data_IF_681717014406
#
_entry.id   IF_681717014406
#
_cell.length_a   1.000
_cell.length_b   1.000
_cell.length_c   1.000
_cell.angle_alpha   90.00
_cell.angle_beta   90.00
_cell.angle_gamma   90.00
#
_symmetry.space_group_name_H-M   'P 1'
#
loop_
_entity.id
_entity.type
_entity.pdbx_description
1 polymer ?
#
# COMPACT_ATOMS: atom_id res chain seq x y z
N UNK A 1 -13.92 2.92 -19.36
CA UNK A 1 -14.91 3.42 -18.36
C UNK A 1 -13.65 3.19 -16.74
N UNK A 2 -13.00 4.61 -16.80
CA UNK A 2 -11.84 4.43 -16.34
C UNK A 2 -12.64 3.99 -14.41
N UNK A 3 -11.91 3.40 -14.04
CA UNK A 3 -12.36 2.57 -12.55
C UNK A 3 -11.07 3.32 -11.56
N UNK A 4 -11.72 4.11 -10.35
CA UNK A 4 -11.34 4.95 -9.53
C UNK A 4 -10.80 4.02 -8.39
N UNK A 5 -9.85 3.86 -7.89
CA UNK A 5 -9.78 2.69 -6.85
C UNK A 5 -8.67 3.65 -5.58
N UNK A 6 -8.81 3.32 -4.54
CA UNK A 6 -8.43 3.78 -3.27
C UNK A 6 -7.50 2.12 -2.62
N UNK A 7 -6.36 1.97 -2.64
CA UNK A 7 -5.68 1.08 -1.89
C UNK A 7 -5.27 1.30 -0.65
N UNK A 8 -5.36 2.19 -0.07
CA UNK A 8 -4.70 2.67 1.17
C UNK A 8 -5.12 3.23 2.20
N UNK A 9 -6.11 2.64 2.45
CA UNK A 9 -7.04 3.08 3.54
C UNK A 9 -6.96 2.46 4.70
N UNK A 10 -5.86 2.87 5.70
CA UNK A 10 -5.68 2.46 7.12
C UNK A 10 -7.09 2.07 8.34
N UNK A 11 -6.67 0.06 8.19
CA UNK A 11 -7.24 -0.33 9.29
C UNK A 11 -7.71 0.48 10.41
N UNK A 12 -9.14 0.25 10.84
CA UNK A 12 -9.06 0.94 12.48
C UNK A 12 -10.02 0.05 12.82
N UNK A 13 -10.40 -0.45 14.05
CA UNK A 13 -11.07 -1.07 15.26
C UNK A 13 -12.32 -1.03 15.20
N UNK A 14 -12.66 0.20 15.20
CA UNK A 14 -14.02 1.26 15.30
C UNK A 14 -14.80 1.01 13.89
N UNK A 15 -16.03 0.22 14.19
CA UNK A 15 -16.71 -0.09 12.74
C UNK A 15 -17.35 0.87 12.19
N UNK A 16 -17.35 2.19 12.99
CA UNK A 16 -18.17 3.40 12.65
C UNK A 16 -17.30 4.79 11.81
N UNK A 17 -16.08 4.25 12.10
CA UNK A 17 -15.05 5.04 11.20
C UNK A 17 -14.95 4.78 10.20
N UNK A 18 -14.55 3.14 9.60
CA UNK A 18 -14.77 1.78 8.59
C UNK A 18 -16.27 2.40 7.66
N UNK A 19 -17.20 1.95 8.43
CA UNK A 19 -18.64 2.07 7.50
C UNK A 19 -18.43 4.29 7.21
N UNK A 20 -18.39 4.67 8.01
CA UNK A 20 -17.75 6.53 7.05
C UNK A 20 -16.62 6.43 6.40
N UNK A 21 -15.78 6.13 6.17
CA UNK A 21 -14.58 5.94 5.53
C UNK A 21 -15.48 5.19 3.93
N UNK A 22 -15.90 4.48 4.03
CA UNK A 22 -16.77 3.49 2.83
C UNK A 22 -17.44 4.25 1.89
N UNK A 23 -18.76 4.80 2.93
CA UNK A 23 -19.66 5.36 2.21
C UNK A 23 -19.45 6.77 1.66
N UNK A 24 -18.38 7.60 2.41
CA UNK A 24 -17.52 8.58 2.33
C UNK A 24 -16.84 8.20 0.33
N UNK A 25 -16.15 7.03 0.36
CA UNK A 25 -15.43 6.57 -0.55
C UNK A 25 -16.62 6.47 -1.82
N UNK A 26 -17.26 5.52 -1.59
CA UNK A 26 -18.67 5.61 -2.66
C UNK A 26 -19.10 6.55 -3.09
N UNK A 27 -19.39 7.74 -2.13
CA UNK A 27 -20.23 9.12 -2.44
C UNK A 27 -19.22 9.50 -3.18
N UNK A 28 -17.50 9.66 -3.13
CA UNK A 28 -16.44 10.28 -4.23
C UNK A 28 -16.58 9.74 -5.50
N UNK A 29 -17.31 8.35 -5.55
CA UNK A 29 -17.19 7.88 -6.99
C UNK A 29 -16.42 6.56 -7.21
N UNK A 30 -15.44 6.28 -5.81
CA UNK A 30 -14.65 5.52 -5.79
C UNK A 30 -15.12 3.49 -5.82
N UNK A 31 -14.57 2.99 -7.07
CA UNK A 31 -15.58 1.79 -7.32
C UNK A 31 -14.65 0.54 -6.61
N UNK A 32 -13.19 0.52 -5.69
CA UNK A 32 -12.53 -0.43 -5.38
C UNK A 32 -11.89 0.23 -4.26
N UNK A 33 -11.80 -0.33 -2.82
CA UNK A 33 -11.53 0.24 -1.75
C UNK A 33 -10.53 -1.02 -1.05
N UNK A 34 -8.97 -0.84 -0.41
CA UNK A 34 -8.44 -1.87 0.00
C UNK A 34 -7.86 -1.38 1.12
N UNK A 35 -8.62 -2.05 2.26
CA UNK A 35 -8.17 -1.86 4.07
C UNK A 35 -6.98 -2.75 3.73
N UNK A 36 -5.95 -1.29 4.22
CA UNK A 36 -4.57 -1.47 4.51
C UNK A 36 -4.38 -2.22 6.10
N UNK A 37 -3.84 -3.28 5.95
CA UNK A 37 -2.68 -3.63 7.35
C UNK A 37 -1.48 -3.56 7.79
N UNK A 38 -1.15 -2.88 8.63
CA UNK A 38 0.25 -2.67 8.66
C UNK A 38 0.86 -3.22 9.81
N UNK A 39 1.97 -4.48 9.22
CA UNK A 39 2.48 -5.21 9.82
C UNK A 39 3.97 -4.87 9.82
N UNK A 40 4.51 -4.21 11.52
CA UNK A 40 6.03 -3.85 11.46
C UNK A 40 7.20 -4.65 12.33
N UNK A 41 7.63 -5.79 11.87
CA UNK A 41 8.29 -6.25 13.00
C UNK A 41 9.21 -5.65 13.44
N UNK A 42 9.06 -5.87 15.06
CA UNK A 42 10.59 -4.95 15.89
C UNK A 42 10.77 -6.60 16.50
N UNK A 43 12.16 -6.26 16.62
CA UNK A 43 12.94 -7.30 17.36
C UNK A 43 12.32 -7.83 18.62
N UNK A 44 11.86 -7.25 19.59
CA UNK A 44 11.33 -7.24 20.63
C UNK A 44 10.16 -7.95 21.16
N UNK A 45 9.38 -8.25 19.77
CA UNK A 45 8.23 -9.01 20.27
C UNK A 45 7.90 -10.13 18.85
N UNK A 46 7.65 -10.93 19.21
CA UNK A 46 6.69 -12.23 17.85
C UNK A 46 5.50 -11.46 17.80
N UNK A 47 5.45 -10.47 17.24
CA UNK A 47 4.46 -9.90 16.26
C UNK A 47 3.56 -10.55 15.71
N UNK A 48 2.86 -11.26 15.55
CA UNK A 48 1.38 -12.43 14.59
C UNK A 48 1.32 -11.45 13.46
N UNK A 49 1.33 -11.85 12.40
CA UNK A 49 0.75 -11.31 11.02
C UNK A 49 -0.72 -10.74 11.36
N UNK A 50 -1.28 -9.41 11.03
CA UNK A 50 -2.66 -9.63 11.56
C UNK A 50 -3.29 -10.65 10.59
N UNK A 51 -4.75 -10.97 11.73
CA UNK A 51 -5.75 -11.74 10.25
C UNK A 51 -6.69 -10.51 9.72
N UNK A 52 -7.05 -10.86 8.52
CA UNK A 52 -8.15 -9.92 8.09
C UNK A 52 -9.26 -10.18 8.88
N UNK A 53 -10.05 -9.31 8.72
CA UNK A 53 -11.49 -9.49 8.86
C UNK A 53 -12.32 -9.54 8.05
N UNK A 54 -13.21 -10.67 7.84
CA UNK A 54 -14.17 -11.00 6.85
C UNK A 54 -15.23 -9.31 6.36
N UNK A 55 -15.16 -8.75 5.59
CA UNK A 55 -15.63 -7.96 5.09
C UNK A 55 -17.34 -7.98 6.35
N UNK A 56 -18.09 -9.01 5.86
CA UNK A 56 -19.29 -9.04 7.24
C UNK A 56 -19.16 -8.67 7.96
N UNK A 57 -17.95 -8.66 8.74
CA UNK A 57 -17.95 -8.25 10.37
C UNK A 57 -17.83 -6.73 10.29
N UNK A 58 -16.99 -6.04 9.19
CA UNK A 58 -16.25 -4.79 9.39
C UNK A 58 -18.16 -4.09 8.63
N UNK A 59 -18.40 -4.34 7.75
CA UNK A 59 -19.95 -3.59 7.60
C UNK A 59 -20.93 -4.70 6.89
N UNK A 60 -22.41 -4.24 7.47
CA UNK A 60 -23.63 -4.99 7.55
C UNK A 60 -23.76 -4.94 6.02
N UNK A 61 -23.50 -3.77 5.28
CA UNK A 61 -24.20 -3.52 3.63
C UNK A 61 -23.16 -2.62 3.32
N UNK A 62 -23.13 -3.08 2.55
CA UNK A 62 -21.40 -1.96 1.48
C UNK A 62 -22.33 -1.09 0.53
N UNK A 63 -22.18 0.02 0.72
CA UNK A 63 -22.25 1.05 -0.34
C UNK A 63 -22.49 1.40 -1.64
N UNK A 64 -23.69 1.63 -2.04
CA UNK A 64 -23.54 1.76 -3.91
C UNK A 64 -23.04 3.06 -4.24
N UNK A 65 -21.99 2.38 -4.99
CA UNK A 65 -21.23 3.38 -5.53
C UNK A 65 -21.94 4.85 -6.55
N UNK A 66 -21.72 6.03 -6.16
CA UNK A 66 -22.32 7.00 -6.96
C UNK A 66 -21.71 7.25 -8.18
N UNK A 67 -23.15 7.15 -8.78
CA UNK A 67 -23.17 7.18 -10.55
C UNK A 67 -22.46 5.18 -10.59
N UNK A 68 -22.81 4.65 -10.09
CA UNK A 68 -22.85 3.14 -10.45
C UNK A 68 -23.84 2.61 -9.93
N UNK A 69 -24.22 1.78 -10.68
CA UNK A 69 -25.24 0.52 -9.67
C UNK A 69 -25.06 -0.47 -9.08
N UNK A 70 -23.41 -0.24 -8.46
CA UNK A 70 -22.91 -1.59 -8.20
C UNK A 70 -22.59 -1.09 -6.68
N UNK A 71 -22.31 -2.42 -5.37
CA UNK A 71 -22.00 -2.20 -4.63
C UNK A 71 -19.80 -1.73 -4.91
N UNK A 72 -19.73 -0.73 -3.66
CA UNK A 72 -18.26 -1.31 -3.61
C UNK A 72 -16.99 -2.15 -3.44
N UNK A 73 -16.31 -2.58 -3.98
CA UNK A 73 -15.78 -3.70 -3.97
C UNK A 73 -14.45 -3.44 -3.14
N UNK A 74 -14.66 -4.09 -1.59
CA UNK A 74 -13.76 -4.25 -0.35
C UNK A 74 -12.94 -5.07 -0.50
N UNK A 75 -11.08 -4.87 -0.55
CA UNK A 75 -10.07 -6.30 -0.61
C UNK A 75 -9.60 -5.43 0.68
N UNK A 76 -8.92 -6.91 0.63
CA UNK A 76 -7.63 -6.90 2.08
C UNK A 76 -6.36 -6.59 1.50
N UNK A 77 -5.57 -5.61 2.04
CA UNK A 77 -4.08 -4.97 2.32
C UNK A 77 -3.12 -5.22 2.86
N UNK A 78 -2.23 -6.10 2.91
CA UNK A 78 -1.34 -6.66 4.07
C UNK A 78 -0.07 -5.34 3.66
N UNK A 79 0.37 -4.64 4.42
CA UNK A 79 1.87 -4.03 3.92
C UNK A 79 2.39 -3.97 4.93
N UNK A 80 4.05 -4.73 4.50
CA UNK A 80 4.90 -5.03 6.01
C UNK A 80 5.85 -4.24 5.20
N UNK A 81 6.50 -3.87 6.90
CA UNK A 81 6.96 -2.94 6.64
C UNK A 81 8.42 -3.98 7.28
N UNK A 82 9.36 -3.74 6.12
CA UNK A 82 11.04 -4.23 5.57
C UNK A 82 11.72 -3.56 6.16
N UNK A 83 12.79 -3.89 7.52
CA UNK A 83 13.80 -2.79 8.09
C UNK A 83 14.93 -4.23 8.07
N UNK A 84 15.00 -5.16 7.96
CA UNK A 84 16.10 -6.27 8.01
C UNK A 84 15.20 -6.94 7.22
N UNK A 85 16.85 -7.91 6.28
CA UNK A 85 16.10 -9.27 5.51
C UNK A 85 15.00 -10.14 5.62
N UNK A 86 15.74 -10.46 7.25
CA UNK A 86 14.38 -11.39 7.83
C UNK A 86 12.78 -11.40 7.85
N UNK A 87 12.77 -9.89 7.90
CA UNK A 87 10.79 -9.19 8.51
C UNK A 87 10.03 -9.82 7.18
N UNK A 88 10.57 -10.05 5.99
CA UNK A 88 9.79 -10.63 4.58
C UNK A 88 10.32 -12.26 4.78
N UNK A 89 8.97 -12.61 5.20
CA UNK A 89 8.84 -14.15 4.77
C UNK A 89 8.58 -14.69 3.33
N UNK A 90 9.42 -15.24 2.22
CA UNK A 90 8.85 -15.74 1.50
C UNK A 90 7.95 -17.04 1.47
N UNK A 91 6.72 -16.81 1.06
CA UNK A 91 6.18 -18.44 1.13
C UNK A 91 5.27 -18.73 2.26
N UNK A 92 5.00 -17.34 3.09
CA UNK A 92 4.51 -17.23 4.42
C UNK A 92 2.73 -17.60 4.47
N UNK A 93 2.24 -18.60 4.61
CA UNK A 93 0.60 -19.49 4.55
C UNK A 93 -0.39 -17.89 4.59
N UNK A 94 -0.19 -16.95 5.98
CA UNK A 94 -0.37 -15.60 6.60
C UNK A 94 -0.78 -14.98 5.24
N UNK A 95 0.37 -14.66 4.21
CA UNK A 95 0.06 -13.56 3.16
C UNK A 95 -1.05 -14.30 2.32
N UNK A 96 -1.17 -15.39 2.29
CA UNK A 96 -2.75 -15.99 1.37
C UNK A 96 -3.75 -15.83 1.51
N UNK A 97 -3.95 -14.69 2.83
CA UNK A 97 -5.29 -14.41 3.51
C UNK A 97 -5.43 -13.27 2.85
N UNK A 98 -4.48 -12.32 1.91
CA UNK A 98 -5.10 -11.28 1.66
C UNK A 98 -4.91 -10.78 0.26
N UNK A 99 -5.72 -10.19 -0.11
CA UNK A 99 -5.85 -10.19 -1.86
C UNK A 99 -4.85 -9.46 -2.39
N UNK A 100 -4.22 -8.20 -1.34
CA UNK A 100 -2.86 -7.39 -2.09
C UNK A 100 -1.68 -7.53 -0.81
N UNK A 101 -0.97 -7.74 -1.46
CA UNK A 101 1.01 -7.74 -0.34
C UNK A 101 1.33 -6.69 -1.11
N UNK A 102 2.11 -5.84 -0.27
CA UNK A 102 2.77 -4.43 -0.35
C UNK A 102 3.90 -4.61 0.86
N UNK A 103 4.95 -4.49 0.45
CA UNK A 103 6.39 -4.28 1.48
C UNK A 103 6.79 -2.69 1.21
N UNK A 104 6.73 -2.09 2.44
CA UNK A 104 7.96 -0.61 2.47
C UNK A 104 9.42 -1.06 3.20
N UNK A 105 10.19 -0.96 2.15
CA UNK A 105 11.52 -0.98 2.34
C UNK A 105 11.96 0.10 3.49
N UNK A 106 13.11 0.25 3.99
CA UNK A 106 13.55 1.47 4.90
C UNK A 106 14.68 1.36 4.11
N UNK A 107 15.44 0.94 3.56
CA UNK A 107 16.89 0.69 3.19
C UNK A 107 17.10 0.02 1.30
N UNK A 108 18.69 0.91 0.97
CA UNK A 108 18.16 0.71 -0.85
C UNK A 108 18.75 -0.87 -0.39
N UNK A 109 19.63 -1.51 0.06
CA UNK A 109 19.41 -2.89 -0.21
C UNK A 109 18.10 -3.79 -0.06
N UNK A 110 17.47 -3.54 0.51
CA UNK A 110 15.69 -3.59 1.12
C UNK A 110 15.10 -3.61 0.01
N UNK A 111 14.94 -2.35 -0.69
CA UNK A 111 14.58 -1.89 -2.19
C UNK A 111 14.92 -3.20 -3.00
N UNK A 112 15.95 -2.97 -3.12
CA UNK A 112 16.74 -4.13 -4.08
C UNK A 112 16.04 -4.94 -4.10
N UNK A 113 16.56 -5.83 -3.25
CA UNK A 113 15.62 -6.87 -2.39
C UNK A 113 13.95 -7.32 -3.32
N UNK A 114 13.54 -6.02 -2.61
CA UNK A 114 11.85 -5.84 -3.20
C UNK A 114 11.27 -5.99 -4.70
N UNK A 115 12.41 -5.49 -5.30
CA UNK A 115 12.13 -5.34 -6.79
C UNK A 115 13.28 -6.65 -7.51
N UNK A 116 13.22 -7.40 -7.11
CA UNK A 116 14.07 -8.26 -7.51
C UNK A 116 13.33 -9.86 -7.25
N UNK A 117 13.51 -10.06 -5.80
CA UNK A 117 13.25 -11.25 -5.53
C UNK A 117 11.89 -11.50 -4.34
N UNK A 118 11.19 -10.46 -4.39
CA UNK A 118 9.90 -10.38 -3.14
C UNK A 118 8.76 -10.59 -4.48
N UNK A 119 7.77 -11.75 -3.65
CA UNK A 119 6.43 -11.77 -4.75
C UNK A 119 5.69 -11.05 -4.12
N UNK A 120 5.31 -9.97 -4.35
CA UNK A 120 4.65 -8.82 -4.06
C UNK A 120 3.64 -8.25 -5.46
N UNK A 121 2.44 -7.44 -4.70
CA UNK A 121 1.94 -6.83 -6.09
C UNK A 121 2.56 -5.02 -5.97
N UNK A 122 2.54 -4.76 -5.05
CA UNK A 122 2.85 -3.18 -4.58
C UNK A 122 4.19 -3.15 -3.22
N UNK A 123 5.13 -1.96 -3.78
CA UNK A 123 6.42 -1.23 -3.33
C UNK A 123 5.82 -0.22 -2.92
N UNK A 124 5.90 0.09 -1.23
CA UNK A 124 5.50 1.34 -1.02
C UNK A 124 7.15 2.12 -0.96
N UNK A 125 6.68 3.33 -1.60
CA UNK A 125 8.03 4.11 -0.87
C UNK A 125 7.65 5.23 0.38
N UNK A 126 8.25 5.16 1.24
CA UNK A 126 7.86 5.67 2.31
C UNK A 126 8.48 7.33 2.01
N UNK A 127 7.81 8.04 2.40
CA UNK A 127 8.11 9.56 2.00
C UNK A 127 7.86 10.30 3.06
N UNK A 128 7.48 9.98 4.31
CA UNK A 128 7.77 11.08 5.72
C UNK A 128 9.34 11.64 5.83
N UNK A 129 10.41 10.98 4.89
CA UNK A 129 11.70 11.63 5.34
C UNK A 129 12.56 11.35 4.10
N UNK A 130 13.66 12.53 4.00
CA UNK A 130 14.59 12.59 2.78
C UNK A 130 15.17 11.00 2.84
N UNK A 131 14.85 10.05 1.40
CA UNK A 131 15.61 8.67 1.29
C UNK A 131 16.67 8.94 1.27
N UNK A 132 17.46 8.00 1.75
CA UNK A 132 18.97 8.25 2.21
C UNK A 132 19.61 7.37 0.63
N UNK A 133 18.64 7.11 0.17
CA UNK A 133 19.49 6.28 -0.83
C UNK A 133 18.66 6.62 -2.41
N UNK A 134 18.96 6.55 -3.79
CA UNK A 134 18.23 6.93 -4.86
C UNK A 134 17.58 5.39 -5.52
N UNK A 135 16.78 5.50 -6.73
CA UNK A 135 15.91 4.99 -7.19
C UNK A 135 16.95 4.22 -8.32
N UNK A 136 17.22 2.97 -8.35
CA UNK A 136 18.18 2.48 -9.50
C UNK A 136 17.59 1.74 -10.85
N UNK A 137 17.60 2.94 -12.27
CA UNK A 137 16.89 2.09 -13.03
C UNK A 137 16.58 0.28 -13.06
N UNK A 138 18.05 0.00 -12.72
CA UNK A 138 17.22 -1.62 -13.27
C UNK A 138 17.07 -2.12 -12.43
N UNK A 139 16.75 -2.06 -10.82
CA UNK A 139 15.99 -2.33 -10.19
C UNK A 139 14.27 -2.34 -10.42
N UNK A 140 14.28 -0.98 -10.82
CA UNK A 140 12.86 -0.17 -10.86
C UNK A 140 12.31 -0.86 -12.26
N UNK A 141 12.61 -1.21 -13.50
CA UNK A 141 12.27 -2.26 -14.33
C UNK A 141 12.07 -3.45 -13.97
N UNK A 142 13.15 -4.04 -13.56
CA UNK A 142 12.99 -5.33 -12.94
C UNK A 142 11.50 -5.83 -12.26
N UNK A 143 10.92 -4.90 -11.35
CA UNK A 143 10.03 -4.91 -10.63
C UNK A 143 8.85 -4.69 -11.53
N UNK A 144 8.63 -3.55 -12.22
CA UNK A 144 8.05 -3.39 -13.32
C UNK A 144 7.44 -4.46 -14.52
N UNK A 145 8.30 -5.15 -14.91
CA UNK A 145 8.74 -6.01 -15.63
C UNK A 145 7.84 -7.35 -15.38
N UNK A 146 8.31 -7.25 -13.63
CA UNK A 146 7.01 -8.44 -12.99
C UNK A 146 5.96 -8.55 -13.08
N UNK A 147 5.25 -7.01 -13.38
CA UNK A 147 3.88 -6.28 -13.01
C UNK A 147 3.82 -5.80 -11.71
N UNK A 148 4.94 -5.52 -10.92
CA UNK A 148 5.08 -5.12 -9.47
C UNK A 148 4.63 -3.29 -9.96
N UNK A 149 3.76 -2.93 -9.15
CA UNK A 149 3.71 -1.53 -8.75
C UNK A 149 4.25 -0.62 -7.84
N UNK A 150 4.53 0.63 -7.89
CA UNK A 150 5.40 1.50 -7.14
C UNK A 150 4.33 2.40 -6.19
N UNK A 151 3.84 2.20 -5.35
CA UNK A 151 3.02 3.48 -4.22
C UNK A 151 3.77 4.65 -3.58
N UNK A 152 2.93 5.73 -3.87
CA UNK A 152 3.66 6.74 -3.33
C UNK A 152 2.31 7.62 -2.35
N UNK A 153 2.58 7.16 -1.10
CA UNK A 153 1.50 8.10 -0.47
C UNK A 153 1.15 9.15 0.49
N UNK A 154 -0.01 10.10 -0.48
CA UNK A 154 0.30 11.50 -0.65
C UNK A 154 -0.40 11.83 1.07
N UNK A 155 -0.71 11.05 1.66
CA UNK A 155 -1.39 11.14 3.45
C UNK A 155 -0.38 12.53 3.78
N UNK A 156 0.66 11.89 3.73
CA UNK A 156 1.79 12.92 4.92
C UNK A 156 2.05 14.16 3.92
N UNK A 157 2.00 14.72 2.81
CA UNK A 157 2.26 15.99 2.41
C UNK A 157 1.01 16.60 2.49
N UNK A 158 -0.30 16.08 3.03
CA UNK A 158 -0.99 16.97 3.44
C UNK A 158 -0.77 17.60 4.77
N UNK A 159 -0.54 16.64 5.81
CA UNK A 159 -0.40 16.88 6.84
C UNK A 159 1.00 18.44 7.40
N UNK A 160 2.06 18.09 6.41
CA UNK A 160 2.79 18.82 7.26
C UNK A 160 4.01 19.02 5.75
N UNK A 161 4.24 20.47 6.24
CA UNK A 161 5.14 21.40 4.90
C UNK A 161 6.18 20.89 4.23
N UNK A 162 6.85 20.55 5.67
CA UNK A 162 8.03 19.74 5.33
C UNK A 162 7.77 18.51 4.62
N UNK A 163 6.92 17.43 5.39
CA UNK A 163 6.85 16.04 4.48
C UNK A 163 6.18 16.51 3.23
N UNK A 164 5.42 17.50 2.70
CA UNK A 164 5.14 17.94 1.43
C UNK A 164 6.11 17.86 0.46
N UNK A 165 7.33 18.86 0.79
CA UNK A 165 8.79 18.49 0.25
C UNK A 165 9.56 17.50 -0.20
N UNK A 166 9.24 16.30 0.98
CA UNK A 166 9.89 15.36 0.96
C UNK A 166 9.37 14.09 0.10
N UNK A 167 7.86 14.23 -0.17
CA UNK A 167 6.94 13.36 -0.60
C UNK A 167 6.74 13.77 -2.38
N UNK A 168 7.01 15.01 -2.82
CA UNK A 168 7.25 15.69 -3.50
C UNK A 168 8.28 15.20 -4.62
N UNK A 169 9.77 15.15 -3.60
CA UNK A 169 11.07 15.08 -3.96
C UNK A 169 11.46 13.57 -4.47
N UNK A 170 10.80 12.90 -3.28
CA UNK A 170 10.94 11.28 -3.60
C UNK A 170 9.93 11.06 -4.85
N UNK A 171 9.15 11.33 -4.94
CA UNK A 171 8.03 10.99 -5.91
C UNK A 171 8.68 11.40 -7.47
N UNK A 172 9.32 12.60 -7.57
CA UNK A 172 9.98 13.02 -8.66
C UNK A 172 11.37 11.88 -9.43
N UNK A 173 12.25 11.54 -7.99
CA UNK A 173 12.82 10.67 -8.14
C UNK A 173 12.38 9.47 -8.31
N UNK A 174 11.28 8.95 -8.44
CA UNK A 174 10.75 7.51 -8.69
C UNK A 174 10.19 7.48 -10.14
N UNK A 175 9.61 8.90 -10.55
CA UNK A 175 9.23 8.89 -11.84
C UNK A 175 10.26 8.84 -12.52
N UNK A 176 11.20 9.32 -12.14
CA UNK A 176 12.47 9.40 -13.25
C UNK A 176 13.09 8.08 -13.70
N UNK A 177 12.91 7.52 -13.21
CA UNK A 177 13.54 5.90 -12.82
C UNK A 177 12.44 5.21 -13.32
N UNK A 178 11.16 5.32 -13.38
CA UNK A 178 10.67 5.07 -13.81
C UNK A 178 9.71 5.13 -15.13
N UNK A 179 10.13 6.11 -15.53
CA UNK A 179 9.95 6.36 -17.08
C UNK A 179 8.19 6.70 -17.15
N UNK A 180 7.90 7.15 -16.01
CA UNK A 180 6.32 6.91 -16.23
C UNK A 180 5.37 6.13 -15.97
N UNK A 181 5.71 4.90 -15.91
CA UNK A 181 5.41 3.48 -15.96
C UNK A 181 4.97 3.73 -14.25
N UNK A 182 4.13 4.68 -13.54
CA UNK A 182 3.75 4.50 -11.90
C UNK A 182 2.37 4.20 -12.37
N UNK A 183 1.66 3.21 -11.41
CA UNK A 183 0.63 3.21 -11.21
C UNK A 183 0.31 3.87 -10.16
N UNK A 184 -0.67 4.71 -10.00
CA UNK A 184 -0.87 5.54 -8.84
C UNK A 184 -2.21 5.01 -8.13
#
# INVERSE_FOLDING_TARGET
MSVFMDLNLMFSADRSRISKLLETAAHLGFSTVAINYVFEPTAKQKQEIPVPKPINELIDQLPVVQGRSRPIRVLNRLTVVVSDPGHYRPNAPEYRRFDLLAVQPTSEKLFHAACMLYDIDVICVSVTEKLPFFFKRAPVNGAIDRGVVFEVSYAAAIRDSTMRRYTIANAAGLMESCKGKVGL
#
